data_IF_360779661364
#
_entry.id   IF_360779661364
#
_cell.length_a   1.000
_cell.length_b   1.000
_cell.length_c   1.000
_cell.angle_alpha   90.00
_cell.angle_beta   90.00
_cell.angle_gamma   90.00
#
_symmetry.space_group_name_H-M   'P 1'
#
loop_
_entity.id
_entity.type
_entity.pdbx_description
1 polymer ?
#
# COMPACT_ATOMS: atom_id res chain seq x y z
N UNK A 1 18.43 -7.43 -0.08
CA UNK A 1 17.81 -7.72 -1.11
C UNK A 1 16.26 -8.86 -0.94
N UNK A 2 15.17 -8.05 -1.29
CA UNK A 2 14.23 -8.64 -0.76
C UNK A 2 13.22 -8.86 -2.07
N UNK A 3 12.50 -10.47 -1.96
CA UNK A 3 12.02 -10.73 -3.37
C UNK A 3 10.25 -10.33 -3.24
N UNK A 4 9.40 -10.18 -3.91
CA UNK A 4 8.21 -10.37 -4.07
C UNK A 4 7.42 -12.00 -3.91
N UNK A 5 6.81 -11.54 -2.66
CA UNK A 5 6.37 -13.24 -2.95
C UNK A 5 4.95 -13.49 -3.25
N UNK A 6 4.94 -14.72 -3.40
CA UNK A 6 3.60 -14.61 -4.33
C UNK A 6 2.35 -13.98 -3.88
N UNK A 7 2.18 -14.00 -2.40
CA UNK A 7 1.35 -13.05 -2.09
C UNK A 7 1.17 -11.55 -2.66
N UNK A 8 2.32 -10.57 -2.74
CA UNK A 8 2.50 -9.60 -2.86
C UNK A 8 2.14 -9.64 -4.87
N UNK A 9 3.06 -10.61 -5.35
CA UNK A 9 2.52 -11.01 -6.95
C UNK A 9 1.20 -10.61 -7.01
N UNK A 10 0.25 -11.88 -6.79
CA UNK A 10 -1.02 -12.34 -6.71
C UNK A 10 -1.88 -10.92 -6.37
N UNK A 11 -1.43 -10.14 -5.50
CA UNK A 11 -2.40 -8.65 -5.35
C UNK A 11 -1.66 -7.18 -6.11
N UNK A 12 -0.73 -7.31 -7.31
CA UNK A 12 -0.30 -6.26 -7.44
C UNK A 12 -0.99 -6.60 -9.09
N UNK A 13 -1.58 -7.42 -9.19
CA UNK A 13 -2.09 -7.57 -10.66
C UNK A 13 -3.49 -6.63 -10.81
N UNK A 14 -3.14 -5.91 -11.64
CA UNK A 14 -4.35 -5.01 -12.53
C UNK A 14 -3.77 -3.54 -11.81
N UNK A 15 -3.38 -3.64 -11.00
CA UNK A 15 -2.36 -2.05 -9.92
C UNK A 15 -1.66 -1.37 -11.17
N UNK A 16 -1.81 -0.56 -11.27
CA UNK A 16 -0.88 0.32 -12.04
C UNK A 16 0.68 0.35 -12.00
N UNK A 17 1.40 -0.41 -13.38
CA UNK A 17 2.51 -0.21 -13.49
C UNK A 17 3.26 0.64 -12.94
N UNK A 18 3.39 2.01 -12.21
CA UNK A 18 4.25 2.65 -11.57
C UNK A 18 4.40 2.10 -10.22
N UNK A 19 3.19 1.87 -9.69
CA UNK A 19 3.40 1.18 -8.15
C UNK A 19 4.12 -0.36 -8.19
N UNK A 20 3.61 -0.87 -9.22
CA UNK A 20 4.57 -2.20 -9.55
C UNK A 20 5.87 -1.99 -9.51
N UNK A 21 6.14 -1.13 -10.49
CA UNK A 21 7.63 -0.94 -10.21
C UNK A 21 8.46 -0.28 -8.73
N UNK A 22 7.37 0.45 -8.57
CA UNK A 22 7.83 0.94 -7.20
C UNK A 22 8.08 -0.31 -5.84
N UNK A 23 7.12 -0.84 -6.05
CA UNK A 23 7.46 -2.37 -4.93
C UNK A 23 8.72 -2.66 -5.42
N UNK A 24 9.02 -2.97 -6.40
CA UNK A 24 9.98 -3.79 -7.05
C UNK A 24 11.20 -3.29 -6.62
N UNK A 25 11.55 -1.91 -6.62
CA UNK A 25 12.73 -1.42 -6.20
C UNK A 25 12.68 -1.21 -4.75
N UNK A 26 11.46 -0.39 -4.43
CA UNK A 26 11.49 -0.78 -2.65
C UNK A 26 11.81 -2.09 -1.99
N UNK A 27 11.50 -3.10 -2.71
CA UNK A 27 12.23 -4.91 -2.32
C UNK A 27 13.60 -4.91 -2.14
N UNK A 28 14.02 -4.27 -3.78
CA UNK A 28 15.39 -4.15 -4.02
C UNK A 28 16.36 -3.87 -2.44
N UNK A 29 15.63 -2.17 -1.68
CA UNK A 29 16.97 -2.09 -1.33
C UNK A 29 16.41 -1.51 0.15
N UNK A 30 15.05 -1.91 0.60
CA UNK A 30 14.26 -1.74 1.85
C UNK A 30 15.37 -2.41 2.62
N UNK A 31 15.13 -2.17 4.01
CA UNK A 31 16.25 -3.15 5.58
C UNK A 31 14.61 -3.69 5.75
N UNK A 32 14.23 -3.70 5.90
CA UNK A 32 12.95 -4.42 6.05
C UNK A 32 11.66 -4.93 5.35
N UNK A 33 11.59 -6.67 5.34
CA UNK A 33 10.66 -7.26 3.99
C UNK A 33 9.01 -6.67 4.61
N UNK A 34 8.88 -6.64 3.42
CA UNK A 34 7.27 -6.67 3.17
C UNK A 34 6.66 -7.16 2.56
N UNK A 35 5.12 -7.17 2.57
CA UNK A 35 3.93 -7.78 1.54
C UNK A 35 3.47 -7.03 1.59
N UNK A 36 2.71 -7.21 -0.23
CA UNK A 36 1.89 -6.10 -0.40
C UNK A 36 0.29 -6.90 0.09
N UNK A 37 -0.54 -6.55 0.56
CA UNK A 37 -1.52 -7.43 1.11
C UNK A 37 -2.89 -6.60 0.46
N UNK A 38 -2.60 -5.80 0.02
CA UNK A 38 -4.11 -5.27 -1.19
C UNK A 38 -4.10 -4.34 -2.03
N UNK A 39 -4.28 -4.60 -3.74
CA UNK A 39 -4.19 -3.83 -4.48
C UNK A 39 -4.95 -3.13 -5.12
N UNK A 40 -5.23 -3.86 -6.67
CA UNK A 40 -6.94 -3.44 -6.92
C UNK A 40 -8.28 -4.09 -6.62
N UNK A 41 -9.20 -3.34 -6.08
CA UNK A 41 -9.97 -3.32 -4.96
C UNK A 41 -11.34 -3.48 -6.44
N UNK A 42 -12.30 -4.71 -6.17
CA UNK A 42 -13.47 -4.70 -6.86
C UNK A 42 -14.48 -3.76 -6.27
N UNK A 43 -15.29 -3.42 -7.27
CA UNK A 43 -16.70 -2.41 -6.38
C UNK A 43 -17.48 -3.25 -5.44
N UNK A 44 -17.82 -4.27 -5.70
CA UNK A 44 -18.37 -5.65 -4.53
C UNK A 44 -17.26 -4.99 -3.30
N UNK A 45 -16.31 -5.68 -3.19
CA UNK A 45 -15.71 -5.54 -1.48
C UNK A 45 -15.69 -3.84 -1.42
N UNK A 46 -15.06 -3.16 -2.39
CA UNK A 46 -15.53 -1.86 -1.87
C UNK A 46 -16.64 -1.15 -0.92
N UNK A 47 -17.99 -1.27 -1.46
CA UNK A 47 -19.15 -1.24 -1.15
C UNK A 47 -19.30 -2.22 0.53
N UNK A 48 -18.61 -3.24 0.52
CA UNK A 48 -19.03 -4.00 1.75
C UNK A 48 -17.96 -3.17 2.89
N UNK A 49 -16.83 -2.34 2.66
CA UNK A 49 -16.04 -1.88 3.36
C UNK A 49 -16.69 -0.96 3.74
N UNK A 50 -17.12 -0.01 3.13
CA UNK A 50 -17.65 0.92 3.67
C UNK A 50 -19.75 1.03 4.58
N UNK A 51 -20.32 -0.58 4.31
CA UNK A 51 -20.99 -0.97 5.12
C UNK A 51 -20.66 -1.26 6.37
N UNK A 52 -19.25 -2.21 6.54
CA UNK A 52 -18.50 -2.30 7.66
C UNK A 52 -18.04 -1.09 8.67
N UNK A 53 -18.04 0.19 8.02
CA UNK A 53 -17.66 1.88 8.30
C UNK A 53 -15.77 1.47 8.40
N UNK A 54 -15.58 0.29 7.67
CA UNK A 54 -14.28 0.19 7.45
C UNK A 54 -13.42 1.63 6.34
N UNK A 55 -14.10 1.78 5.54
CA UNK A 55 -13.69 3.04 4.48
C UNK A 55 -14.62 3.78 4.10
N UNK A 56 -14.12 4.98 3.98
CA UNK A 56 -15.38 6.22 3.82
C UNK A 56 -15.69 6.39 2.25
N UNK A 57 -15.17 5.39 1.43
CA UNK A 57 -15.26 5.27 -0.21
C UNK A 57 -17.01 4.50 -0.33
N UNK A 58 -17.68 4.71 -0.44
CA UNK A 58 -19.01 4.40 -1.11
C UNK A 58 -18.61 3.14 -2.17
N UNK A 59 -17.78 3.29 -3.13
CA UNK A 59 -17.05 2.82 -4.26
C UNK A 59 -18.38 3.05 -5.75
N UNK A 60 -19.03 4.19 -5.57
CA UNK A 60 -20.13 4.09 -6.66
C UNK A 60 -19.76 5.70 -6.53
N UNK A 61 -20.13 6.10 -5.99
CA UNK A 61 -20.44 7.72 -5.79
C UNK A 61 -18.90 8.48 -5.49
N UNK A 62 -18.17 7.50 -4.20
CA UNK A 62 -16.70 8.11 -4.39
C UNK A 62 -16.01 7.13 -4.62
N UNK A 63 -15.02 6.66 -5.53
CA UNK A 63 -14.24 6.31 -5.81
C UNK A 63 -13.04 5.83 -5.42
N UNK A 64 -12.58 4.63 -4.16
CA UNK A 64 -11.20 4.47 -4.02
C UNK A 64 -10.20 4.35 -4.40
N UNK A 65 -9.37 5.56 -4.35
CA UNK A 65 -8.04 4.99 -5.55
C UNK A 65 -7.68 3.28 -5.43
N UNK A 66 -7.93 2.73 -4.52
CA UNK A 66 -7.94 0.87 -4.77
C UNK A 66 -8.64 0.24 -5.78
N UNK A 67 -10.02 1.02 -5.81
CA UNK A 67 -10.87 0.49 -7.04
C UNK A 67 -9.93 0.93 -8.53
N UNK A 68 -9.31 1.99 -8.51
CA UNK A 68 -8.78 2.80 -9.79
C UNK A 68 -7.18 1.65 -9.87
N UNK A 69 -6.95 0.98 -8.95
CA UNK A 69 -5.54 0.47 -9.09
C UNK A 69 -4.30 1.23 -8.82
N UNK A 70 -4.55 1.87 -8.20
CA UNK A 70 -3.90 3.51 -8.30
C UNK A 70 -3.22 3.45 -6.49
N UNK A 71 -3.91 2.42 -6.13
CA UNK A 71 -3.37 2.69 -3.97
C UNK A 71 -2.89 0.97 -3.93
N UNK A 72 -2.28 1.05 -3.20
CA UNK A 72 -1.80 -0.28 -2.50
C UNK A 72 -1.79 -0.12 -1.10
N UNK A 73 -1.59 -1.31 -0.67
CA UNK A 73 -1.32 -1.40 0.94
C UNK A 73 -0.26 -2.51 1.46
N UNK A 74 0.74 -2.24 2.22
CA UNK A 74 2.28 -2.88 2.10
C UNK A 74 1.91 -3.05 3.65
N UNK A 75 2.40 -4.36 4.34
CA UNK A 75 2.73 -4.55 5.65
C UNK A 75 3.96 -5.10 5.96
N UNK A 76 4.98 -4.65 7.02
CA UNK A 76 6.21 -4.91 7.03
C UNK A 76 5.74 -6.54 7.20
N UNK A 77 6.83 -7.69 7.11
CA UNK A 77 6.83 -8.96 7.56
C UNK A 77 6.47 -9.35 9.36
N UNK A 78 5.87 -9.66 9.42
CA UNK A 78 5.76 -10.19 11.28
C UNK A 78 5.16 -9.24 11.60
N UNK A 79 4.38 -8.20 10.72
CA UNK A 79 2.86 -7.36 11.50
C UNK A 79 1.92 -8.31 12.41
N UNK A 80 2.24 -7.68 13.34
CA UNK A 80 0.85 -8.11 14.20
C UNK A 80 0.19 -7.08 14.68
N UNK A 81 -1.24 -7.19 14.82
CA UNK A 81 -2.35 -6.09 15.44
C UNK A 81 -2.26 -5.59 16.62
N UNK A 82 -1.21 -5.84 17.21
CA UNK A 82 -0.81 -5.93 18.67
C UNK A 82 0.64 -4.87 18.55
N UNK A 83 0.85 -4.60 17.46
CA UNK A 83 2.38 -3.64 17.06
C UNK A 83 1.66 -2.25 17.04
N UNK A 84 2.58 -1.53 17.73
CA UNK A 84 2.33 -0.12 18.02
C UNK A 84 2.51 0.62 16.74
N UNK A 85 1.15 1.60 16.30
CA UNK A 85 1.27 2.16 15.22
C UNK A 85 2.57 3.05 15.03
N UNK A 86 3.33 3.18 15.73
CA UNK A 86 4.60 4.12 15.99
C UNK A 86 5.97 3.39 16.01
N UNK A 87 5.70 1.74 15.52
CA UNK A 87 6.33 0.66 15.58
C UNK A 87 7.55 1.62 14.34
N UNK A 88 8.97 1.29 14.59
CA UNK A 88 10.36 2.01 13.88
C UNK A 88 10.00 1.11 12.51
N UNK A 89 9.73 -0.10 12.27
CA UNK A 89 9.12 -1.09 10.79
C UNK A 89 8.75 -0.02 10.19
N UNK A 90 7.30 0.75 10.56
CA UNK A 90 6.92 1.40 9.55
C UNK A 90 7.59 2.59 9.19
N UNK A 91 8.40 3.12 10.36
CA UNK A 91 8.97 4.64 9.47
C UNK A 91 9.75 3.79 8.81
N UNK A 92 10.44 3.00 8.95
CA UNK A 92 11.67 2.18 7.80
C UNK A 92 11.15 2.19 6.79
N UNK A 93 9.92 1.22 6.42
CA UNK A 93 9.26 0.96 5.34
C UNK A 93 8.97 2.01 4.53
N UNK A 94 8.22 3.05 5.01
CA UNK A 94 7.88 4.03 4.15
C UNK A 94 8.42 4.97 4.06
N UNK A 95 9.54 5.18 4.94
CA UNK A 95 11.15 5.78 4.51
C UNK A 95 11.70 5.38 3.08
N UNK A 96 11.62 3.96 3.13
CA UNK A 96 11.87 3.06 1.70
C UNK A 96 11.25 3.40 0.28
N UNK A 97 9.84 3.92 1.13
CA UNK A 97 9.06 3.64 -0.01
C UNK A 97 8.99 5.74 -0.50
N UNK A 98 8.74 6.24 0.10
CA UNK A 98 9.24 7.66 -0.41
C UNK A 98 10.36 7.98 -0.83
N UNK A 99 11.59 7.70 -0.56
CA UNK A 99 12.92 7.26 -1.24
C UNK A 99 12.50 7.19 -2.54
N UNK A 100 12.39 5.94 -2.83
CA UNK A 100 12.02 4.99 -4.23
C UNK A 100 10.89 5.77 -5.09
N UNK A 101 9.94 6.78 -4.54
CA UNK A 101 8.99 7.12 -5.15
C UNK A 101 9.92 8.74 -5.59
N UNK A 102 10.45 8.84 -5.18
CA UNK A 102 11.19 10.23 -5.55
C UNK A 102 12.66 9.84 -6.70
N UNK A 103 12.91 8.86 -6.84
CA UNK A 103 13.95 8.16 -7.26
C UNK A 103 12.89 7.63 -8.95
N UNK A 104 12.15 7.44 -8.71
CA UNK A 104 11.53 7.59 -9.80
C UNK A 104 10.41 8.17 -10.02
N UNK A 105 10.77 9.18 -9.65
CA UNK A 105 9.59 10.65 -10.06
C UNK A 105 8.29 10.41 -10.20
N UNK A 106 7.97 9.79 -9.12
CA UNK A 106 6.29 9.30 -8.71
C UNK A 106 5.86 10.75 -7.72
N UNK A 107 4.89 11.27 -7.80
CA UNK A 107 3.87 11.51 -6.69
C UNK A 107 2.86 10.98 -5.88
N UNK A 108 3.15 10.29 -4.74
CA UNK A 108 2.78 9.25 -3.59
C UNK A 108 2.03 9.96 -2.36
N UNK A 109 1.21 9.82 -2.20
CA UNK A 109 0.39 10.01 -0.88
C UNK A 109 0.63 8.86 -0.24
N UNK A 110 1.09 8.95 1.23
CA UNK A 110 1.17 7.98 1.94
C UNK A 110 0.07 8.00 3.49
N UNK A 111 -0.55 6.91 3.55
CA UNK A 111 -1.57 7.03 4.79
C UNK A 111 -0.56 7.26 6.12
N UNK A 112 0.31 6.76 6.33
CA UNK A 112 0.83 6.97 7.60
C UNK A 112 1.35 8.57 7.92
N UNK A 113 1.85 9.64 7.01
CA UNK A 113 1.55 10.95 6.86
C UNK A 113 0.50 11.06 7.57
N UNK A 114 -0.89 10.41 7.15
CA UNK A 114 -1.86 10.99 7.54
C UNK A 114 -2.66 11.24 9.19
N UNK A 115 -1.79 9.74 9.69
CA UNK A 115 -1.71 9.53 10.95
C UNK A 115 -2.46 8.37 11.50
N UNK A 116 -3.42 7.46 10.57
CA UNK A 116 -4.28 6.40 10.59
C UNK A 116 -4.16 5.51 9.79
N UNK A 117 -3.40 5.32 8.40
CA UNK A 117 -3.61 4.39 7.60
C UNK A 117 -1.90 4.09 7.43
N UNK A 118 -1.48 3.27 8.04
CA UNK A 118 -0.17 3.64 7.51
C UNK A 118 0.71 2.34 6.93
N UNK A 119 -0.15 1.02 6.09
CA UNK A 119 -0.12 0.36 5.07
C UNK A 119 -0.51 1.04 3.87
N UNK A 120 -1.32 2.45 3.40
CA UNK A 120 -1.72 2.74 2.24
C UNK A 120 -0.63 3.62 1.70
N UNK A 121 -0.56 3.49 0.29
CA UNK A 121 -0.13 4.27 -0.38
C UNK A 121 -0.42 4.51 -1.87
N UNK A 122 -0.72 5.52 -2.36
CA UNK A 122 -1.05 5.97 -3.05
C UNK A 122 -0.80 7.23 -4.76
N UNK A 123 -0.71 6.96 -5.46
CA UNK A 123 -1.01 8.28 -7.03
C UNK A 123 -1.44 9.27 -6.78
N UNK A 124 -0.85 10.35 -6.23
CA UNK A 124 -1.53 11.48 -7.00
C UNK A 124 -2.63 11.46 -8.21
#
# INVERSE_FOLDING_TARGET
>A
MYKASKRSKENLKGVDSRLVLLVGYALAISKVDFVVVEGLRSTERQKKLYREKKSKCDGVTNISKHQEGKAIDVYYVGWKNTDSSKDDRWRKLISTFKFTGKKLNLKLEFGYDWGWDNPHIELK
#
